data_IF_926824650750
#
_entry.id   IF_926824650750
#
_cell.length_a   1.000
_cell.length_b   1.000
_cell.length_c   1.000
_cell.angle_alpha   90.00
_cell.angle_beta   90.00
_cell.angle_gamma   90.00
#
_symmetry.space_group_name_H-M   'P 1'
#
loop_
_entity.id
_entity.type
_entity.pdbx_description
1 polymer ?
#
# COMPACT_ATOMS: atom_id res chain seq x y z
N UNK A 1 13.17 -1.61 -10.27
CA UNK A 1 11.74 -2.04 -10.67
C UNK A 1 10.87 -2.26 -10.01
N UNK A 2 9.30 -2.48 -10.16
CA UNK A 2 8.36 -2.87 -9.19
C UNK A 2 8.27 -4.04 -8.76
N UNK A 3 8.74 -4.80 -9.85
CA UNK A 3 8.79 -6.30 -9.80
C UNK A 3 10.20 -6.96 -8.64
N UNK A 4 11.55 -5.84 -8.97
CA UNK A 4 12.31 -6.35 -7.77
C UNK A 4 11.78 -6.12 -6.36
N UNK A 5 11.35 -5.02 -6.21
CA UNK A 5 10.56 -4.66 -4.97
C UNK A 5 9.30 -5.86 -4.34
N UNK A 6 8.47 -6.45 -5.54
CA UNK A 6 7.48 -7.05 -5.07
C UNK A 6 8.68 -8.67 -4.58
N UNK A 7 9.24 -8.75 -5.18
CA UNK A 7 10.21 -9.93 -5.45
C UNK A 7 11.32 -10.38 -3.99
N UNK A 8 11.08 -8.88 -3.53
CA UNK A 8 12.47 -9.03 -2.13
C UNK A 8 11.74 -9.40 -1.08
N UNK A 9 9.79 -9.09 -1.33
CA UNK A 9 9.23 -9.42 -0.09
C UNK A 9 8.50 -10.80 -0.09
N UNK A 10 9.35 -11.40 -1.04
CA UNK A 10 9.14 -13.36 -0.49
C UNK A 10 7.17 -13.52 -0.38
N UNK A 11 6.25 -12.92 -0.42
CA UNK A 11 4.96 -13.01 -0.13
C UNK A 11 4.53 -13.65 -1.18
N UNK A 12 3.71 -14.33 -0.07
CA UNK A 12 2.50 -15.82 -0.85
C UNK A 12 1.62 -15.62 -1.83
N UNK A 13 1.20 -16.45 -3.01
CA UNK A 13 0.56 -16.32 -3.83
C UNK A 13 -0.92 -16.08 -3.51
N UNK A 14 -1.29 -15.46 -4.53
CA UNK A 14 -2.81 -14.65 -4.39
C UNK A 14 -3.57 -15.70 -4.61
N UNK A 15 -5.15 -15.41 -4.81
CA UNK A 15 -6.14 -16.23 -5.40
C UNK A 15 -5.86 -17.17 -6.89
N UNK A 16 -4.99 -16.68 -7.24
CA UNK A 16 -4.69 -17.53 -9.01
C UNK A 16 -3.74 -18.79 -8.57
N UNK A 17 -3.00 -18.88 -7.11
CA UNK A 17 -2.00 -19.42 -6.94
C UNK A 17 -0.75 -19.42 -7.45
N UNK A 18 -0.87 -18.28 -8.49
CA UNK A 18 0.72 -18.12 -9.08
C UNK A 18 2.01 -17.63 -7.74
N UNK A 19 2.92 -18.36 -8.03
CA UNK A 19 4.33 -17.99 -6.92
C UNK A 19 4.99 -16.93 -7.96
N UNK A 20 6.46 -16.72 -6.70
CA UNK A 20 7.10 -15.47 -7.47
C UNK A 20 7.78 -16.08 -8.46
N UNK A 21 8.06 -17.71 -8.61
CA UNK A 21 9.15 -18.11 -9.27
C UNK A 21 8.14 -18.31 -10.53
N UNK A 22 6.80 -19.07 -10.39
CA UNK A 22 6.58 -18.98 -11.86
C UNK A 22 6.27 -17.78 -12.30
N UNK A 23 6.29 -16.56 -12.00
CA UNK A 23 6.15 -15.60 -12.33
C UNK A 23 7.13 -14.77 -12.97
N UNK A 24 8.04 -15.19 -12.12
CA UNK A 24 9.60 -14.97 -13.09
C UNK A 24 9.90 -15.61 -14.11
N UNK A 25 9.50 -16.42 -14.27
CA UNK A 25 9.78 -17.82 -15.03
C UNK A 25 8.60 -17.12 -16.81
N UNK A 26 8.25 -16.11 -16.20
CA UNK A 26 7.20 -15.79 -17.15
C UNK A 26 7.75 -14.25 -17.38
N UNK A 27 7.95 -13.25 -17.03
CA UNK A 27 8.22 -12.09 -16.35
C UNK A 27 8.09 -11.30 -17.63
N UNK A 28 8.74 -11.01 -18.68
CA UNK A 28 8.82 -10.14 -19.67
C UNK A 28 7.42 -10.30 -20.19
N UNK A 29 6.86 -11.41 -20.68
CA UNK A 29 5.19 -11.66 -20.75
C UNK A 29 4.35 -11.19 -19.73
N UNK A 30 4.64 -11.63 -18.61
CA UNK A 30 3.90 -10.93 -17.61
C UNK A 30 3.66 -8.98 -17.54
N UNK A 31 4.91 -8.84 -18.13
CA UNK A 31 4.75 -7.35 -17.67
C UNK A 31 4.60 -6.41 -19.27
N UNK A 32 4.84 -7.21 -20.01
CA UNK A 32 4.23 -6.78 -21.39
C UNK A 32 2.90 -6.59 -21.35
N UNK A 33 2.18 -7.58 -21.14
CA UNK A 33 0.75 -8.19 -20.77
C UNK A 33 -0.12 -6.85 -19.68
N UNK A 34 0.54 -6.30 -18.48
CA UNK A 34 0.10 -5.46 -17.83
C UNK A 34 0.30 -4.20 -18.51
N UNK A 35 1.52 -3.63 -19.32
CA UNK A 35 1.81 -2.53 -20.10
C UNK A 35 0.91 -2.29 -20.55
N UNK A 36 0.22 -3.05 -21.40
CA UNK A 36 -0.57 -3.37 -22.69
C UNK A 36 -2.17 -3.09 -21.82
N UNK A 37 -2.26 -4.00 -21.01
CA UNK A 37 -3.58 -3.41 -19.93
C UNK A 37 -3.73 -2.03 -19.71
N UNK A 38 -2.70 -1.62 -18.92
CA UNK A 38 -3.03 -0.36 -18.42
C UNK A 38 -3.53 1.06 -19.35
N UNK A 39 -2.34 0.35 -20.92
CA UNK A 39 -2.56 1.52 -22.01
C UNK A 39 -4.28 1.61 -22.52
N UNK A 40 -4.21 0.18 -22.19
CA UNK A 40 -5.85 -0.04 -23.27
C UNK A 40 -6.93 0.38 -22.06
N UNK A 41 -6.67 1.13 -20.99
CA UNK A 41 -7.69 0.79 -19.95
C UNK A 41 -8.33 -0.50 -19.62
N UNK A 42 -7.54 -1.86 -19.83
CA UNK A 42 -8.51 -3.04 -19.98
C UNK A 42 -8.11 -3.87 -18.96
N UNK A 43 -7.26 -3.19 -17.52
CA UNK A 43 -6.78 -3.57 -16.39
C UNK A 43 -7.79 -3.95 -15.14
N UNK A 44 -8.06 -5.57 -14.83
CA UNK A 44 -9.03 -5.69 -14.08
C UNK A 44 -8.43 -6.57 -12.72
N UNK A 45 -8.02 -6.15 -11.84
CA UNK A 45 -7.86 -6.36 -10.44
C UNK A 45 -8.63 -8.08 -10.36
N UNK A 46 -7.48 -8.87 -9.52
CA UNK A 46 -8.24 -10.24 -9.54
C UNK A 46 -8.54 -9.83 -7.74
N UNK A 47 -9.59 -10.64 -7.12
CA UNK A 47 -9.88 -11.28 -6.45
C UNK A 47 -8.91 -11.17 -5.20
N UNK A 48 -9.07 -10.69 -4.08
CA UNK A 48 -7.71 -10.93 -3.11
C UNK A 48 -7.77 -12.09 -2.18
N UNK A 49 -7.19 -12.88 -1.79
CA UNK A 49 -7.44 -14.28 -1.42
C UNK A 49 -7.33 -13.78 -0.17
N UNK A 50 -8.54 -14.60 0.92
CA UNK A 50 -8.47 -13.66 2.59
C UNK A 50 -7.70 -15.03 3.22
N UNK A 51 -6.58 -14.56 4.18
CA UNK A 51 -6.02 -15.40 5.14
C UNK A 51 -6.27 -14.67 6.32
N UNK A 52 -6.86 -15.35 7.38
CA UNK A 52 -6.85 -15.26 8.72
C UNK A 52 -5.81 -15.24 9.58
N UNK A 53 -5.79 -14.16 10.35
CA UNK A 53 -3.99 -13.79 11.11
C UNK A 53 -4.81 -13.69 12.76
N UNK A 54 -4.28 -14.57 13.67
CA UNK A 54 -4.86 -14.44 15.16
C UNK A 54 -4.18 -12.69 15.31
N UNK A 55 -5.61 -12.90 16.31
CA UNK A 55 -5.01 -11.14 17.17
C UNK A 55 -3.96 -11.80 18.21
N UNK A 56 -2.81 -10.49 18.03
CA UNK A 56 -1.78 -10.84 19.64
C UNK A 56 -2.45 -9.98 20.53
N UNK A 57 -2.30 -11.18 21.96
CA UNK A 57 -2.91 -10.89 22.72
C UNK A 57 -4.94 -11.34 23.54
N UNK A 58 -5.08 -11.04 22.38
CA UNK A 58 -6.63 -11.89 22.51
C UNK A 58 -6.68 -12.97 21.42
N UNK A 59 -6.77 -13.95 22.79
CA UNK A 59 -6.92 -15.70 21.96
C UNK A 59 -8.63 -15.71 21.61
N UNK A 60 -9.21 -16.18 20.48
CA UNK A 60 -9.70 -16.60 19.89
C UNK A 60 -10.44 -15.94 18.74
N UNK A 61 -10.01 -14.37 18.57
CA UNK A 61 -9.86 -13.41 17.92
C UNK A 61 -9.05 -13.02 16.65
N UNK A 62 -9.60 -12.95 15.41
CA UNK A 62 -8.80 -13.21 13.82
C UNK A 62 -9.08 -12.05 13.20
N UNK A 63 -8.18 -11.16 12.36
CA UNK A 63 -8.34 -10.35 11.98
C UNK A 63 -7.94 -11.00 10.09
N UNK A 64 -8.87 -10.86 9.12
CA UNK A 64 -8.63 -10.68 7.82
C UNK A 64 -7.32 -9.99 6.99
N UNK A 65 -6.75 -10.73 5.79
CA UNK A 65 -5.37 -10.54 5.18
C UNK A 65 -6.18 -10.79 4.12
N UNK A 66 -6.27 -9.54 3.12
CA UNK A 66 -6.49 -9.48 1.58
C UNK A 66 -4.74 -10.08 1.24
N UNK A 67 -4.79 -10.95 0.54
CA UNK A 67 -3.80 -11.25 -0.01
C UNK A 67 -3.49 -11.29 -1.90
N UNK A 68 -3.66 -10.01 -2.21
CA UNK A 68 -3.46 -9.65 -3.66
C UNK A 68 -2.73 -11.03 -5.03
N UNK A 69 -3.06 -10.84 -6.24
CA UNK A 69 -2.44 -11.65 -6.90
C UNK A 69 -0.99 -10.97 -6.84
N UNK A 70 -0.14 -11.73 -7.51
CA UNK A 70 1.67 -11.00 -8.12
C UNK A 70 1.41 -10.02 -8.83
N UNK A 71 0.67 -10.73 -10.00
CA UNK A 71 0.79 -9.54 -10.97
C UNK A 71 0.06 -7.93 -10.69
N UNK A 72 -1.61 -7.89 -9.48
CA UNK A 72 -1.73 -6.94 -8.97
C UNK A 72 -0.60 -6.32 -8.41
N UNK A 73 -0.17 -6.75 -7.28
CA UNK A 73 1.01 -6.46 -6.01
C UNK A 73 2.08 -5.97 -7.57
N UNK A 74 2.73 -6.27 -8.69
CA UNK A 74 3.30 -5.34 -9.42
C UNK A 74 2.80 -4.68 -10.04
N UNK A 75 1.69 -4.05 -10.30
CA UNK A 75 0.96 -2.65 -10.72
C UNK A 75 0.70 -1.94 -9.59
N UNK A 76 0.36 -2.31 -8.44
CA UNK A 76 0.60 -1.58 -7.28
C UNK A 76 1.84 -1.40 -6.56
N UNK A 77 2.69 -1.67 -7.03
CA UNK A 77 4.41 -1.28 -6.77
C UNK A 77 4.57 -0.30 -7.63
N UNK A 78 4.33 -0.01 -8.98
CA UNK A 78 4.37 0.55 -10.00
C UNK A 78 3.86 1.70 -9.80
N UNK A 79 2.55 2.03 -9.20
CA UNK A 79 1.53 3.07 -8.96
C UNK A 79 2.74 3.04 -7.97
N UNK A 80 2.81 3.03 -6.73
CA UNK A 80 3.58 3.53 -5.19
C UNK A 80 4.78 4.22 -6.38
N UNK A 81 5.66 3.70 -6.88
CA UNK A 81 7.04 4.06 -7.39
C UNK A 81 6.75 5.22 -8.04
N UNK A 82 5.32 5.65 -8.37
CA UNK A 82 5.45 6.51 -9.22
C UNK A 82 4.51 8.13 -8.39
N UNK A 83 3.59 7.58 -7.80
CA UNK A 83 3.32 8.54 -6.54
C UNK A 83 4.29 9.09 -5.31
N UNK A 84 4.81 7.68 -5.00
CA UNK A 84 5.91 8.54 -3.83
C UNK A 84 6.78 9.57 -3.98
N UNK A 85 7.17 10.05 -4.88
CA UNK A 85 7.98 11.08 -5.14
C UNK A 85 6.65 12.22 -5.21
N UNK A 86 5.97 12.27 -5.77
CA UNK A 86 4.89 13.28 -5.63
C UNK A 86 4.24 13.83 -4.25
N UNK A 87 3.89 12.37 -3.58
CA UNK A 87 3.06 12.90 -2.34
C UNK A 87 4.15 12.92 -0.90
N UNK A 88 5.22 12.10 -1.15
CA UNK A 88 6.59 12.41 0.46
C UNK A 88 6.80 13.93 0.91
N UNK A 89 6.50 14.45 -0.15
CA UNK A 89 7.01 15.98 -0.22
C UNK A 89 6.06 17.09 0.46
N UNK A 90 4.91 16.24 0.77
CA UNK A 90 3.54 17.24 1.04
C UNK A 90 3.05 16.53 2.53
N UNK A 91 3.44 15.65 2.88
CA UNK A 91 3.35 14.80 3.91
C UNK A 91 3.57 15.35 4.96
N UNK A 92 3.25 15.71 6.54
CA UNK A 92 3.31 16.24 7.90
C UNK A 92 4.65 15.54 8.27
N UNK A 93 5.35 16.21 8.75
CA UNK A 93 6.39 15.91 9.09
C UNK A 93 6.32 14.65 10.40
N UNK A 94 5.19 14.99 11.34
CA UNK A 94 4.89 14.09 12.47
C UNK A 94 4.20 12.69 11.77
N UNK A 95 3.87 12.40 10.55
CA UNK A 95 3.44 11.47 9.52
C UNK A 95 4.15 10.28 9.74
N UNK A 96 4.63 9.54 10.56
CA UNK A 96 5.94 8.35 10.36
C UNK A 96 5.03 6.86 9.33
N UNK A 97 3.90 6.73 9.36
CA UNK A 97 2.94 5.18 9.35
C UNK A 97 3.45 5.08 7.55
N UNK A 98 3.91 4.29 7.17
CA UNK A 98 4.46 3.87 5.65
C UNK A 98 5.19 4.64 4.77
N UNK A 99 6.04 5.76 5.30
CA UNK A 99 6.90 6.38 4.79
C UNK A 99 8.21 5.27 4.64
N UNK A 100 9.00 5.72 3.58
CA UNK A 100 10.54 5.20 3.08
C UNK A 100 11.50 6.11 4.55
N UNK A 101 12.29 5.47 5.22
CA UNK A 101 13.15 6.36 6.08
C UNK A 101 12.49 6.35 7.18
N UNK A 102 11.19 6.76 7.67
CA UNK A 102 10.44 6.63 8.76
C UNK A 102 10.32 5.24 9.37
N UNK A 103 9.85 5.25 10.73
CA UNK A 103 9.91 4.23 11.49
C UNK A 103 8.88 4.65 12.97
N UNK A 104 8.73 3.46 13.48
CA UNK A 104 8.23 3.66 14.72
C UNK A 104 8.69 4.30 15.75
N UNK A 105 9.94 4.08 15.51
CA UNK A 105 11.18 4.25 16.91
C UNK A 105 11.21 5.96 16.74
N UNK A 106 11.39 6.55 15.34
CA UNK A 106 11.40 7.86 14.97
C UNK A 106 9.69 8.75 15.55
N UNK A 107 8.62 7.97 15.94
CA UNK A 107 7.69 8.37 15.93
C UNK A 107 7.44 8.45 17.86
N UNK A 108 8.37 7.78 18.14
CA UNK A 108 8.18 7.37 19.54
C UNK A 108 9.06 8.52 20.19
N UNK A 109 9.98 8.69 19.21
CA UNK A 109 11.26 9.76 19.22
C UNK A 109 10.64 11.25 19.67
N UNK A 110 9.53 11.45 18.62
CA UNK A 110 8.67 12.83 18.50
C UNK A 110 8.03 13.07 19.50
N UNK A 111 6.73 11.96 19.79
CA UNK A 111 6.12 11.54 21.14
C UNK A 111 7.36 12.10 22.51
N UNK A 112 8.44 11.53 22.64
CA UNK A 112 9.11 11.95 23.95
C UNK A 112 9.99 13.40 23.86
N UNK A 113 10.21 14.17 22.62
CA UNK A 113 10.75 15.28 22.60
C UNK A 113 9.06 16.46 23.10
N UNK A 114 8.09 16.01 22.65
CA UNK A 114 7.04 16.77 22.94
C UNK A 114 6.51 16.79 24.23
N UNK A 115 6.56 15.37 25.55
CA UNK A 115 6.73 14.93 26.45
C UNK A 115 7.74 16.20 27.25
N UNK A 116 8.99 16.33 26.79
CA UNK A 116 10.21 16.93 27.52
C UNK A 116 9.79 18.61 27.36
N UNK A 117 9.28 18.84 26.23
CA UNK A 117 8.82 20.51 25.97
C UNK A 117 8.10 20.83 27.00
N UNK A 118 7.63 19.88 27.76
CA UNK A 118 6.23 20.18 29.08
C UNK A 118 4.92 20.29 28.62
N UNK A 119 4.84 19.36 27.21
CA UNK A 119 3.18 18.67 27.19
C UNK A 119 2.59 17.60 27.60
N UNK A 120 1.53 18.03 28.72
CA UNK A 120 1.21 16.76 29.46
C UNK A 120 0.50 15.87 29.02
N UNK A 121 -0.94 17.11 27.96
CA UNK A 121 -1.86 15.85 27.52
C UNK A 121 -1.96 15.69 26.25
N UNK A 122 -2.30 14.06 26.22
CA UNK A 122 -2.40 13.67 25.09
C UNK A 122 -3.68 13.05 24.21
N UNK A 123 -4.12 13.23 23.53
CA UNK A 123 -5.41 12.69 22.68
C UNK A 123 -4.67 11.48 21.76
N UNK A 124 -5.20 10.11 21.75
CA UNK A 124 -4.53 8.97 21.35
C UNK A 124 -6.12 8.80 20.57
N UNK A 125 -6.43 8.34 19.14
CA UNK A 125 -7.33 8.33 18.21
C UNK A 125 -7.31 7.45 17.41
N UNK A 126 -7.99 6.25 17.17
CA UNK A 126 -7.85 5.35 15.85
C UNK A 126 -8.88 5.40 14.87
N UNK A 127 -9.06 5.62 13.15
CA UNK A 127 -9.66 5.35 12.48
C UNK A 127 -10.01 3.86 12.05
N UNK A 128 -11.70 3.14 12.75
CA UNK A 128 -12.13 1.97 12.17
C UNK A 128 -12.13 1.81 10.83
N UNK A 129 -12.10 0.79 10.67
CA UNK A 129 -11.69 0.59 9.09
C UNK A 129 -11.45 1.28 8.20
N UNK A 130 -10.54 2.36 8.52
CA UNK A 130 -10.21 3.46 7.07
C UNK A 130 -9.97 3.05 5.81
N UNK A 131 -9.34 1.64 5.76
CA UNK A 131 -9.12 1.52 4.23
C UNK A 131 -10.43 0.67 3.60
N UNK A 132 -11.82 -0.16 4.69
CA UNK A 132 -12.99 -0.52 4.17
C UNK A 132 -13.65 0.83 3.71
N UNK A 133 -13.52 1.93 4.58
CA UNK A 133 -14.33 3.09 4.50
C UNK A 133 -14.15 4.84 3.72
N UNK A 134 -12.95 4.00 3.40
CA UNK A 134 -12.18 5.37 2.07
C UNK A 134 -13.50 5.43 0.91
N UNK A 135 -14.03 6.93 1.01
CA UNK A 135 -14.55 7.09 -0.41
C UNK A 135 -13.96 7.45 -1.56
N UNK A 136 -13.57 6.51 -2.32
CA UNK A 136 -12.89 6.44 -3.21
C UNK A 136 -13.33 7.55 -4.52
N UNK A 137 -14.34 8.72 -4.70
CA UNK A 137 -14.70 9.48 -5.40
C UNK A 137 -13.48 10.66 -4.39
N UNK A 138 -13.89 11.30 -3.20
CA UNK A 138 -13.44 11.93 -2.64
C UNK A 138 -11.26 11.85 -2.59
N UNK A 139 -10.71 10.41 -2.59
CA UNK A 139 -10.29 9.79 -3.04
C UNK A 139 -9.07 10.73 -3.77
N UNK A 140 -9.91 10.23 -5.22
CA UNK A 140 -9.68 10.03 -6.24
C UNK A 140 -9.87 12.06 -6.91
N UNK A 141 -10.49 12.55 -6.21
CA UNK A 141 -10.00 14.38 -6.56
C UNK A 141 -9.09 14.79 -5.77
N UNK A 142 -9.06 14.30 -4.92
CA UNK A 142 -7.68 14.66 -3.92
C UNK A 142 -5.89 14.48 -4.54
N UNK A 143 -6.57 13.18 -5.32
CA UNK A 143 -5.06 12.94 -6.13
C UNK A 143 -5.08 13.78 -7.46
N UNK A 144 -6.22 14.14 -7.83
CA UNK A 144 -6.33 15.10 -8.69
C UNK A 144 -5.64 16.43 -8.65
N UNK A 145 -5.88 16.57 -7.89
CA UNK A 145 -4.96 18.05 -7.47
C UNK A 145 -3.33 17.85 -7.47
N UNK A 146 -2.91 16.82 -7.18
CA UNK A 146 -1.64 16.64 -6.96
C UNK A 146 -0.87 15.83 -8.38
N UNK A 147 -1.65 15.21 -9.26
CA UNK A 147 -1.27 14.64 -10.54
C UNK A 147 -2.27 14.96 -12.08
N UNK A 148 -1.33 15.70 -12.39
CA UNK A 148 -1.88 16.41 -13.42
C UNK A 148 -2.11 15.33 -14.91
N UNK A 149 -2.16 14.05 -14.70
CA UNK A 149 -2.28 13.53 -15.28
C UNK A 149 -3.90 12.74 -15.46
N UNK A 150 -4.56 13.45 -16.59
CA UNK A 150 -6.06 13.32 -16.36
C UNK A 150 -6.39 11.34 -17.14
N UNK A 151 -5.43 10.89 -17.43
CA UNK A 151 -5.36 9.11 -18.50
C UNK A 151 -5.85 8.21 -16.78
N UNK A 152 -5.32 8.36 -15.65
CA UNK A 152 -4.79 8.38 -14.35
C UNK A 152 -6.11 7.96 -14.14
N UNK A 153 -7.17 8.35 -13.82
CA UNK A 153 -8.39 9.06 -13.69
C UNK A 153 -9.82 8.36 -13.90
N UNK A 154 -9.60 7.30 -15.30
CA UNK A 154 -10.83 6.33 -16.07
C UNK A 154 -10.81 4.98 -15.23
#
# INVERSE_FOLDING_TARGET
>A
MAWEKVKANRGSGGVDGQTLETFEAQLEQQLQRLHRELKEDTYQPLPVRRHRIPKQGKPGESRMLGIPAIYDRVCQQALLNRLEPIFEPIFDDASFGYRRGRSAKNALRKVWQEIDSGREWMVDGDLQDFFGSVDHEKLLARLAQQVADTECYV
#
